data_IF_718166348138
#
_entry.id   IF_718166348138
#
_cell.length_a   1.000
_cell.length_b   1.000
_cell.length_c   1.000
_cell.angle_alpha   90.00
_cell.angle_beta   90.00
_cell.angle_gamma   90.00
#
_symmetry.space_group_name_H-M   'P 1'
#
loop_
_entity.id
_entity.type
_entity.pdbx_description
1 polymer ?
#
# COMPACT_ATOMS: atom_id res chain seq x y z
N UNK A 1 18.32 -35.35 34.60
CA UNK A 1 19.30 -34.29 34.15
C UNK A 1 18.03 -33.57 33.49
N UNK A 2 17.05 -32.51 33.99
CA UNK A 2 16.24 -31.67 33.85
C UNK A 2 16.86 -30.54 33.42
N UNK A 3 16.36 -30.39 31.58
CA UNK A 3 16.80 -29.37 30.85
C UNK A 3 15.78 -28.39 31.10
N UNK A 4 15.76 -27.46 31.36
CA UNK A 4 15.05 -25.86 31.54
C UNK A 4 14.37 -24.91 30.60
N UNK A 5 13.79 -25.47 29.84
CA UNK A 5 13.52 -24.74 28.46
C UNK A 5 12.95 -23.20 29.06
N UNK A 6 13.76 -21.89 28.72
CA UNK A 6 13.94 -20.50 28.87
C UNK A 6 12.97 -20.50 27.57
N UNK A 7 11.78 -20.34 27.81
CA UNK A 7 10.74 -19.55 27.09
C UNK A 7 10.87 -18.22 27.17
N UNK A 8 12.10 -17.25 25.81
CA UNK A 8 12.43 -15.86 26.01
C UNK A 8 10.70 -15.36 25.30
N UNK A 9 10.15 -14.87 26.29
CA UNK A 9 8.41 -14.08 25.66
C UNK A 9 9.66 -12.58 25.24
N UNK A 10 9.96 -12.58 24.08
CA UNK A 10 10.00 -11.03 23.70
C UNK A 10 8.50 -10.57 23.50
N UNK A 11 8.47 -9.32 24.61
CA UNK A 11 6.97 -8.85 24.36
C UNK A 11 7.16 -7.93 23.17
N UNK A 12 6.80 -8.15 22.16
CA UNK A 12 6.88 -7.32 20.93
C UNK A 12 5.67 -6.01 21.45
N UNK A 13 6.10 -4.71 21.71
CA UNK A 13 5.58 -3.93 22.24
C UNK A 13 4.87 -3.41 20.96
N UNK A 14 3.66 -3.33 20.74
CA UNK A 14 3.59 -2.63 19.06
C UNK A 14 3.87 -0.84 18.79
N UNK A 15 5.20 -1.00 18.42
CA UNK A 15 5.82 0.42 17.98
C UNK A 15 4.90 1.11 16.78
N UNK A 16 3.81 1.72 17.63
CA UNK A 16 2.92 2.49 16.71
C UNK A 16 4.08 3.50 16.48
N UNK A 17 4.77 3.74 15.40
CA UNK A 17 5.46 4.92 15.14
C UNK A 17 4.73 6.52 14.77
N UNK A 18 4.90 7.61 15.83
CA UNK A 18 4.35 8.55 15.32
C UNK A 18 4.46 8.86 14.21
N UNK A 19 3.05 9.80 13.88
CA UNK A 19 2.55 10.09 12.43
C UNK A 19 3.64 11.01 12.32
N UNK A 20 4.77 10.69 11.30
CA UNK A 20 5.84 11.50 10.83
C UNK A 20 4.83 11.99 9.46
N UNK A 21 5.06 13.60 9.21
CA UNK A 21 4.36 14.44 8.64
C UNK A 21 5.26 14.55 7.31
N UNK A 22 6.16 14.17 7.89
CA UNK A 22 7.10 14.83 7.04
C UNK A 22 7.74 13.71 5.32
N UNK A 23 7.14 12.39 5.99
CA UNK A 23 7.80 11.29 5.73
C UNK A 23 6.16 10.94 4.96
N UNK A 24 5.33 11.08 5.06
CA UNK A 24 4.03 11.01 4.75
C UNK A 24 3.86 12.03 3.14
N UNK A 25 4.12 13.35 4.03
CA UNK A 25 4.19 13.97 2.42
C UNK A 25 5.02 13.76 0.84
N UNK A 26 6.30 12.89 1.56
CA UNK A 26 7.07 12.89 0.62
C UNK A 26 5.95 11.40 -0.54
N UNK A 27 5.41 10.44 0.37
CA UNK A 27 4.40 9.65 -0.43
C UNK A 27 3.50 10.53 -1.17
N UNK A 28 2.92 11.31 -0.43
CA UNK A 28 2.00 11.83 -1.53
C UNK A 28 2.03 12.22 -2.36
N UNK A 29 3.05 13.09 -2.80
CA UNK A 29 4.87 13.33 -3.60
C UNK A 29 4.28 12.45 -4.71
N UNK A 30 5.07 11.41 -4.22
CA UNK A 30 4.82 10.14 -4.89
C UNK A 30 3.86 9.88 -5.54
N UNK A 31 2.25 10.02 -4.75
CA UNK A 31 1.29 9.24 -5.45
C UNK A 31 0.85 10.30 -6.33
N UNK A 32 0.69 11.39 -6.45
CA UNK A 32 0.19 12.59 -6.92
C UNK A 32 1.55 12.35 -8.48
N UNK A 33 2.50 12.14 -8.50
CA UNK A 33 3.62 12.15 -9.11
C UNK A 33 2.70 10.99 -10.11
N UNK A 34 2.50 10.05 -9.65
CA UNK A 34 2.01 8.84 -10.42
C UNK A 34 0.78 8.93 -12.21
N UNK A 35 -0.08 10.42 -11.57
CA UNK A 35 -1.04 10.91 -12.39
C UNK A 35 -0.06 11.70 -13.43
N UNK A 36 0.94 12.06 -13.24
CA UNK A 36 1.62 12.82 -14.28
C UNK A 36 2.16 12.25 -15.94
N UNK A 37 1.55 12.12 -16.65
CA UNK A 37 1.55 11.39 -17.97
C UNK A 37 2.60 11.25 -18.92
N UNK A 38 3.99 12.65 -18.71
CA UNK A 38 5.23 12.68 -19.17
C UNK A 38 6.28 12.36 -18.36
N UNK A 39 6.23 11.45 -16.81
CA UNK A 39 6.97 11.18 -16.36
C UNK A 39 7.30 9.80 -16.79
N UNK A 40 8.88 9.59 -17.00
CA UNK A 40 9.70 8.67 -17.43
C UNK A 40 10.38 8.33 -16.73
N UNK A 41 11.40 7.03 -16.60
CA UNK A 41 12.95 7.30 -16.12
C UNK A 41 13.83 8.19 -16.61
N UNK A 42 13.24 8.82 -17.53
CA UNK A 42 14.40 10.14 -18.55
C UNK A 42 13.91 10.95 -18.15
N UNK A 43 12.60 11.31 -17.91
CA UNK A 43 12.46 12.47 -17.93
C UNK A 43 11.44 12.59 -16.70
N UNK A 44 11.65 13.25 -15.32
CA UNK A 44 11.06 13.24 -13.87
C UNK A 44 11.21 14.51 -14.08
N UNK A 45 10.34 15.40 -14.37
CA UNK A 45 9.80 16.66 -14.63
C UNK A 45 8.37 16.94 -14.59
N UNK A 46 7.72 17.12 -13.08
CA UNK A 46 6.41 17.68 -12.97
C UNK A 46 6.56 18.33 -11.32
N UNK A 47 5.76 19.04 -11.54
CA UNK A 47 5.27 19.52 -9.95
C UNK A 47 5.60 19.02 -8.60
N UNK A 48 5.45 17.62 -8.93
CA UNK A 48 5.68 17.00 -7.43
C UNK A 48 6.76 16.06 -7.46
N UNK A 49 7.70 16.30 -8.39
CA UNK A 49 8.85 15.45 -8.80
C UNK A 49 9.82 15.71 -8.19
N UNK A 50 10.28 15.04 -7.15
CA UNK A 50 11.61 15.56 -6.19
C UNK A 50 13.12 14.74 -6.70
N UNK A 51 14.00 15.44 -6.41
CA UNK A 51 15.31 15.42 -6.31
C UNK A 51 16.03 13.88 -6.33
N UNK A 52 15.34 14.04 -4.76
CA UNK A 52 15.50 12.21 -3.98
C UNK A 52 15.01 11.23 -4.53
N UNK A 53 14.09 11.42 -5.61
CA UNK A 53 13.71 10.19 -5.80
C UNK A 53 14.29 10.35 -7.43
N UNK A 54 14.96 8.63 -7.50
CA UNK A 54 15.27 8.02 -9.43
C UNK A 54 13.95 7.14 -9.25
N UNK A 55 13.02 7.14 -10.72
CA UNK A 55 12.57 6.66 -10.83
C UNK A 55 12.91 5.89 -12.00
N UNK A 56 12.53 4.48 -12.23
CA UNK A 56 13.63 3.40 -12.37
C UNK A 56 12.60 2.49 -13.50
N UNK A 57 11.60 2.36 -13.25
CA UNK A 57 10.11 2.35 -14.24
C UNK A 57 8.79 2.71 -14.10
N UNK A 58 8.40 2.90 -15.36
CA UNK A 58 6.73 2.76 -15.04
C UNK A 58 6.01 1.84 -15.83
N UNK A 59 4.94 0.84 -15.09
CA UNK A 59 4.45 0.23 -15.60
C UNK A 59 3.14 0.03 -15.71
N UNK A 60 2.44 -0.05 -16.64
CA UNK A 60 1.02 0.34 -17.23
C UNK A 60 0.49 -0.75 -18.07
N UNK A 61 -0.34 -1.46 -17.60
CA UNK A 61 -1.36 -2.96 -18.05
C UNK A 61 -2.82 -2.11 -17.66
N UNK A 62 -3.50 -2.36 -18.79
CA UNK A 62 -4.82 -2.52 -19.09
C UNK A 62 -5.65 -1.50 -18.06
N UNK A 63 -4.82 -0.33 -18.30
CA UNK A 63 -5.22 1.07 -17.93
C UNK A 63 -4.91 1.13 -16.01
N UNK A 64 -4.23 0.41 -15.23
CA UNK A 64 -3.76 0.06 -14.12
C UNK A 64 -2.00 0.80 -14.57
N UNK A 65 -1.57 1.99 -13.28
CA UNK A 65 -0.07 2.27 -13.73
C UNK A 65 0.50 2.47 -12.53
N UNK A 66 1.68 1.87 -12.16
CA UNK A 66 2.70 1.86 -10.82
C UNK A 66 3.82 2.39 -11.39
N UNK A 67 4.67 3.89 -10.62
CA UNK A 67 5.72 3.85 -11.03
C UNK A 67 6.60 3.05 -9.78
N UNK A 68 7.33 2.91 -10.19
CA UNK A 68 8.86 2.11 -9.18
C UNK A 68 10.41 2.35 -9.20
N UNK A 69 10.75 2.66 -8.34
CA UNK A 69 12.35 3.21 -8.30
C UNK A 69 12.93 2.93 -6.65
N UNK A 70 13.64 4.15 -6.86
CA UNK A 70 14.57 4.57 -5.64
C UNK A 70 14.51 6.33 -4.43
N UNK A 71 13.95 5.96 -3.57
CA UNK A 71 14.28 6.73 -3.02
C UNK A 71 15.29 7.35 -2.20
N UNK A 72 16.31 7.93 -2.34
CA UNK A 72 18.12 8.68 -1.58
C UNK A 72 17.84 8.56 0.00
N UNK A 73 16.85 9.52 -0.05
CA UNK A 73 16.81 10.27 1.60
C UNK A 73 16.56 9.38 2.28
N UNK A 74 15.38 8.15 2.22
CA UNK A 74 15.13 7.13 2.90
C UNK A 74 16.11 5.60 2.73
N UNK A 75 16.95 5.86 1.55
CA UNK A 75 17.83 4.56 1.07
C UNK A 75 16.86 3.70 1.16
N UNK A 76 15.23 3.16 0.57
CA UNK A 76 14.66 2.48 -0.15
C UNK A 76 14.01 2.61 -1.02
N UNK A 77 13.31 1.32 -1.64
CA UNK A 77 12.72 1.37 -2.92
C UNK A 77 11.21 2.13 -2.79
N UNK A 78 10.15 2.24 -3.34
CA UNK A 78 9.02 2.53 -3.89
C UNK A 78 7.97 2.02 -4.83
N UNK A 79 7.14 2.00 -4.31
CA UNK A 79 5.76 1.66 -5.42
C UNK A 79 4.88 2.98 -5.21
N UNK A 80 4.70 3.70 -6.39
CA UNK A 80 3.72 4.64 -6.27
C UNK A 80 2.32 3.92 -7.46
N UNK A 81 1.17 3.68 -6.49
CA UNK A 81 0.07 3.18 -7.50
C UNK A 81 -0.43 4.59 -8.00
N UNK A 82 -0.74 4.90 -9.43
CA UNK A 82 -1.69 5.57 -9.85
C UNK A 82 -3.71 5.07 -9.62
N UNK A 83 -3.99 5.94 -8.59
CA UNK A 83 -5.51 5.98 -9.15
C UNK A 83 -6.80 5.96 -10.27
N UNK A 84 -7.89 6.00 -10.39
CA UNK A 84 -8.67 6.29 -11.00
C UNK A 84 -8.44 7.81 -11.69
N UNK A 85 -8.33 7.93 -12.97
CA UNK A 85 -8.36 9.07 -13.77
C UNK A 85 -9.96 9.53 -13.78
N UNK A 86 -11.20 8.91 -13.45
CA UNK A 86 -12.38 9.12 -13.23
C UNK A 86 -13.10 8.70 -12.40
N UNK A 87 -12.73 9.00 -10.94
CA UNK A 87 -13.45 9.08 -9.90
C UNK A 87 -14.62 9.11 -9.40
N UNK A 88 -15.71 9.45 -9.88
CA UNK A 88 -16.92 9.61 -10.11
C UNK A 88 -17.50 8.11 -11.08
N UNK A 89 -16.85 7.72 -12.17
CA UNK A 89 -17.12 6.95 -12.96
C UNK A 89 -16.94 5.65 -12.03
N UNK A 90 -15.46 5.50 -11.22
CA UNK A 90 -15.30 4.53 -10.50
C UNK A 90 -16.22 4.05 -9.31
N UNK A 91 -16.76 5.58 -8.45
CA UNK A 91 -17.55 5.16 -7.56
C UNK A 91 -18.50 5.16 -7.99
N UNK A 92 -19.79 4.83 -9.43
CA UNK A 92 -21.08 4.72 -10.08
C UNK A 92 -20.51 2.81 -10.16
N UNK A 93 -19.16 2.51 -10.62
CA UNK A 93 -19.25 1.15 -10.93
C UNK A 93 -18.19 0.47 -9.93
N UNK A 94 -18.04 0.84 -8.66
CA UNK A 94 -17.49 -0.30 -7.99
C UNK A 94 -18.37 -1.08 -7.56
N UNK A 95 -17.46 -2.43 -7.77
CA UNK A 95 -18.00 -3.93 -7.34
C UNK A 95 -17.73 -3.84 -5.78
N UNK A 96 -18.71 -5.35 -5.13
CA UNK A 96 -18.96 -5.52 -4.09
C UNK A 96 -18.82 -6.80 -3.47
N UNK A 97 -17.91 -7.39 -4.86
CA UNK A 97 -17.40 -8.86 -4.72
C UNK A 97 -16.23 -8.66 -4.39
N UNK A 98 -16.14 -9.96 -3.50
CA UNK A 98 -15.19 -10.31 -2.68
C UNK A 98 -14.09 -11.97 -3.01
N UNK A 99 -12.67 -11.75 -3.90
CA UNK A 99 -12.26 -12.44 -4.04
C UNK A 99 -11.36 -13.04 -3.00
N UNK A 100 -11.17 -14.72 -2.68
CA UNK A 100 -10.27 -15.17 -2.14
C UNK A 100 -9.12 -15.89 -2.62
N UNK A 101 -8.15 -14.95 -3.05
CA UNK A 101 -7.08 -15.32 -3.67
C UNK A 101 -6.20 -16.29 -3.01
N UNK A 102 -6.21 -16.51 -1.68
CA UNK A 102 -4.87 -16.88 -0.77
C UNK A 102 -5.79 -18.06 -0.16
N UNK A 103 -6.56 -18.62 -0.62
CA UNK A 103 -7.45 -19.99 -0.30
C UNK A 103 -6.54 -21.53 -0.28
N UNK A 104 -5.51 -21.73 -1.09
CA UNK A 104 -4.53 -22.43 -1.22
C UNK A 104 -3.49 -22.27 -0.58
N UNK A 105 -3.00 -21.59 0.38
CA UNK A 105 -2.30 -21.08 1.16
C UNK A 105 -2.46 -21.77 2.59
N UNK A 106 -1.63 -22.81 3.30
CA UNK A 106 -1.47 -23.26 4.21
C UNK A 106 -1.10 -22.65 5.81
N UNK A 107 -1.40 -21.93 6.54
CA UNK A 107 -1.03 -21.65 7.62
C UNK A 107 -1.97 -21.81 8.94
N UNK A 108 -1.32 -22.02 10.03
CA UNK A 108 -1.96 -22.66 11.00
C UNK A 108 -2.60 -20.83 11.86
N UNK A 109 -2.67 -20.21 11.60
CA UNK A 109 -2.56 -18.90 12.40
C UNK A 109 -3.77 -17.95 11.32
N UNK A 110 -3.99 -18.48 10.24
CA UNK A 110 -4.33 -17.39 9.27
C UNK A 110 -5.30 -18.35 8.57
N UNK A 111 -6.96 -18.83 8.48
CA UNK A 111 -7.76 -19.02 7.47
C UNK A 111 -7.58 -18.19 6.27
N UNK A 112 -6.57 -18.87 5.06
CA UNK A 112 -6.87 -17.94 4.01
C UNK A 112 -8.01 -17.85 3.03
N UNK A 113 -9.27 -19.10 3.44
CA UNK A 113 -10.14 -19.39 2.77
C UNK A 113 -11.47 -18.09 2.97
N UNK A 114 -11.07 -17.37 4.17
CA UNK A 114 -11.88 -16.29 4.68
C UNK A 114 -11.41 -14.98 4.10
N UNK A 115 -10.14 -14.78 3.81
CA UNK A 115 -9.60 -13.42 3.70
C UNK A 115 -9.88 -12.90 2.03
N UNK A 116 -10.89 -12.02 2.30
CA UNK A 116 -11.72 -11.68 0.93
C UNK A 116 -11.09 -10.24 0.61
N UNK A 117 -10.16 -10.23 -0.32
CA UNK A 117 -10.14 -8.55 -1.36
C UNK A 117 -11.64 -8.11 -2.10
N UNK A 118 -11.63 -7.42 -1.99
CA UNK A 118 -12.38 -6.43 -3.12
C UNK A 118 -11.87 -7.00 -4.86
N UNK A 119 -13.05 -7.33 -5.71
CA UNK A 119 -12.82 -7.95 -6.82
C UNK A 119 -11.87 -7.27 -7.88
N UNK A 120 -12.35 -5.82 -7.57
CA UNK A 120 -11.44 -4.92 -9.28
C UNK A 120 -10.72 -4.20 -8.54
N UNK A 121 -10.12 -4.12 -7.42
CA UNK A 121 -9.22 -3.73 -6.55
C UNK A 121 -7.71 -5.23 -6.78
N UNK A 122 -8.30 -6.15 -6.40
CA UNK A 122 -7.46 -7.35 -6.64
C UNK A 122 -7.03 -7.81 -8.01
N UNK A 123 -8.23 -7.57 -9.25
CA UNK A 123 -7.78 -7.64 -10.33
C UNK A 123 -6.48 -6.42 -10.94
N UNK A 124 -7.30 -5.13 -10.57
CA UNK A 124 -6.42 -3.78 -10.75
C UNK A 124 -4.80 -4.21 -10.34
N UNK A 125 -4.56 -5.10 -9.06
CA UNK A 125 -3.10 -4.97 -8.42
C UNK A 125 -2.34 -6.22 -8.87
N UNK A 126 -2.71 -7.15 -9.71
CA UNK A 126 -2.69 -8.49 -10.28
C UNK A 126 -1.90 -8.10 -11.98
N UNK A 127 -2.59 -7.21 -12.70
CA UNK A 127 -2.45 -6.25 -14.02
C UNK A 127 -0.66 -5.74 -13.70
N UNK A 128 -0.12 -5.31 -12.52
CA UNK A 128 0.92 -5.25 -12.47
C UNK A 128 1.89 -5.51 -11.28
N UNK A 129 1.34 -6.71 -10.78
CA UNK A 129 2.05 -7.68 -9.85
C UNK A 129 3.45 -8.09 -10.33
N UNK A 130 3.60 -8.67 -11.23
CA UNK A 130 4.67 -10.04 -11.83
C UNK A 130 5.71 -8.87 -12.06
N UNK A 131 5.22 -7.85 -12.82
CA UNK A 131 6.50 -6.55 -13.30
C UNK A 131 6.90 -5.69 -12.01
N UNK A 132 6.10 -5.51 -11.16
CA UNK A 132 6.50 -4.90 -9.86
C UNK A 132 7.54 -5.45 -9.43
N UNK A 133 7.13 -7.08 -8.72
CA UNK A 133 7.95 -7.91 -8.12
C UNK A 133 9.45 -7.74 -8.68
N UNK A 134 9.31 -7.93 -10.09
CA UNK A 134 10.48 -8.64 -10.83
C UNK A 134 11.57 -7.15 -11.05
N UNK A 135 10.73 -5.83 -11.24
CA UNK A 135 11.81 -4.89 -10.90
C UNK A 135 11.79 -4.48 -9.18
N UNK A 136 11.37 -4.60 -8.13
CA UNK A 136 11.67 -4.60 -6.95
C UNK A 136 12.76 -5.64 -7.04
N UNK A 137 13.16 -6.95 -7.35
CA UNK A 137 13.86 -7.58 -7.11
C UNK A 137 15.37 -7.16 -8.19
N UNK A 138 15.42 -6.61 -9.05
CA UNK A 138 16.39 -5.95 -9.95
C UNK A 138 17.31 -5.02 -8.86
N UNK A 139 15.75 -3.88 -8.29
CA UNK A 139 16.42 -2.76 -7.77
C UNK A 139 16.75 -3.11 -6.39
N UNK A 140 16.79 -4.18 -5.63
CA UNK A 140 17.27 -4.77 -4.56
C UNK A 140 18.76 -4.64 -4.77
N UNK A 141 18.86 -5.56 -5.62
CA UNK A 141 20.08 -5.41 -6.24
C UNK A 141 21.47 -4.84 -6.64
N UNK A 142 20.63 -3.40 -7.43
CA UNK A 142 20.87 -2.17 -7.63
C UNK A 142 21.15 -1.45 -6.57
N UNK A 143 20.81 -1.35 -5.75
CA UNK A 143 20.78 -0.30 -3.98
C UNK A 143 21.67 -0.83 -3.33
N UNK A 144 21.37 -2.06 -2.88
CA UNK A 144 21.24 -2.75 -1.63
C UNK A 144 20.69 -2.54 -0.72
N UNK A 145 18.91 -2.29 -0.73
CA UNK A 145 18.19 -2.07 -0.10
C UNK A 145 17.02 -3.11 0.24
N UNK A 146 16.10 -3.32 0.74
CA UNK A 146 15.00 -4.25 1.13
C UNK A 146 14.01 -3.54 1.36
N UNK A 147 14.37 -2.66 1.99
CA UNK A 147 13.26 -1.56 2.90
C UNK A 147 12.57 -1.33 1.12
N UNK A 148 11.17 -1.26 1.37
CA UNK A 148 10.21 -0.28 0.51
C UNK A 148 9.03 0.23 1.38
N UNK A 149 8.87 1.38 0.26
CA UNK A 149 7.92 2.17 0.83
C UNK A 149 6.51 2.13 0.08
N UNK A 150 5.19 1.95 0.33
CA UNK A 150 4.24 2.19 -0.88
C UNK A 150 3.18 2.93 -0.82
N UNK A 151 2.82 3.74 -2.03
CA UNK A 151 1.78 4.39 -1.76
C UNK A 151 0.76 4.44 -2.80
N UNK A 152 -0.66 5.37 -2.82
CA UNK A 152 -1.46 5.36 -3.49
C UNK A 152 -2.41 6.44 -3.32
N UNK A 153 -3.26 6.90 -4.06
CA UNK A 153 -4.60 7.64 -3.75
C UNK A 153 -6.01 7.20 -4.67
N UNK A 154 -6.95 7.11 -3.79
CA UNK A 154 -8.08 6.62 -4.09
C UNK A 154 -7.93 5.17 -4.95
N UNK A 155 -8.27 4.70 -5.91
CA UNK A 155 -8.15 3.22 -6.46
C UNK A 155 -6.61 2.74 -6.24
N UNK A 156 -5.40 4.08 -6.02
CA UNK A 156 -4.18 3.61 -5.83
C UNK A 156 -3.81 2.88 -4.42
N UNK A 157 -4.86 3.07 -3.15
CA UNK A 157 -4.73 2.07 -2.69
C UNK A 157 -4.70 0.71 -2.56
N UNK A 158 -4.62 0.41 -3.31
CA UNK A 158 -3.98 -1.02 -4.07
C UNK A 158 -2.48 -1.06 -3.49
N UNK A 159 -1.96 -0.54 -3.47
CA UNK A 159 -0.61 -0.33 -2.21
C UNK A 159 -0.34 -0.91 -0.95
N UNK A 160 -1.70 -0.91 -0.77
CA UNK A 160 -1.71 -1.93 0.47
C UNK A 160 -1.89 -3.42 0.31
N UNK A 161 -2.48 -3.77 -0.25
CA UNK A 161 -2.40 -5.60 -1.35
C UNK A 161 -0.93 -5.76 -1.65
N UNK A 162 -0.21 -4.38 -1.91
CA UNK A 162 1.18 -5.19 -2.67
C UNK A 162 2.34 -5.05 -1.24
N UNK A 163 2.01 -4.10 0.17
CA UNK A 163 2.79 -4.20 1.35
C UNK A 163 1.81 -5.71 2.13
N UNK A 164 1.11 -6.21 1.92
CA UNK A 164 0.76 -7.22 2.39
C UNK A 164 1.21 -8.35 1.48
N UNK A 165 1.08 -8.91 0.96
CA UNK A 165 1.46 -9.98 0.09
C UNK A 165 3.24 -10.06 -0.11
N UNK A 166 3.54 -8.55 -0.06
CA UNK A 166 5.23 -8.78 0.37
C UNK A 166 5.73 -9.36 1.77
N UNK A 167 4.83 -9.26 2.82
CA UNK A 167 5.26 -9.92 4.03
C UNK A 167 5.07 -11.49 3.72
N UNK A 168 4.03 -11.42 3.11
CA UNK A 168 3.46 -13.57 3.20
C UNK A 168 4.48 -13.83 2.26
N UNK A 169 4.76 -13.37 1.23
CA UNK A 169 5.28 -14.34 0.12
C UNK A 169 6.37 -14.14 -0.48
N UNK A 170 7.29 -12.32 0.01
CA UNK A 170 8.45 -12.26 -0.62
C UNK A 170 9.45 -11.64 0.72
N UNK A 171 9.59 -12.89 1.63
CA UNK A 171 10.16 -12.20 2.72
C UNK A 171 11.79 -11.77 2.46
N UNK A 172 12.37 -11.57 1.46
CA UNK A 172 13.62 -11.02 1.07
C UNK A 172 13.34 -9.43 1.05
N UNK A 173 12.45 -8.86 1.26
CA UNK A 173 11.83 -7.77 1.49
C UNK A 173 10.98 -7.21 2.76
N UNK A 174 11.24 -5.65 2.85
CA UNK A 174 10.43 -5.30 4.21
C UNK A 174 9.35 -3.93 3.83
N UNK A 175 8.46 -4.05 4.34
CA UNK A 175 7.41 -2.56 3.51
C UNK A 175 7.23 -1.99 4.84
N UNK A 176 8.15 -0.85 5.12
CA UNK A 176 8.35 -0.08 6.35
C UNK A 176 6.56 0.76 6.45
N UNK A 177 6.43 1.48 5.31
CA UNK A 177 5.51 2.15 5.43
C UNK A 177 4.46 1.92 3.83
N UNK A 178 3.06 1.56 4.69
CA UNK A 178 1.90 1.89 3.10
C UNK A 178 1.71 3.30 3.65
N UNK A 179 1.56 4.00 2.81
CA UNK A 179 0.93 5.57 2.74
C UNK A 179 -0.28 5.63 1.97
N UNK A 180 -1.40 5.62 1.89
CA UNK A 180 -2.30 5.84 0.96
C UNK A 180 -2.94 6.97 1.84
N UNK A 181 -3.60 7.87 0.56
CA UNK A 181 -4.58 8.93 0.88
C UNK A 181 -6.12 8.60 -0.13
N UNK A 182 -6.98 9.57 0.61
CA UNK A 182 -8.24 8.93 0.40
C UNK A 182 -8.51 7.34 -0.11
N UNK A 183 -8.13 6.33 0.23
CA UNK A 183 -8.35 5.06 0.56
C UNK A 183 -9.52 4.48 0.62
N UNK A 184 -10.10 3.76 -0.39
CA UNK A 184 -11.89 2.89 0.09
C UNK A 184 -11.06 1.73 0.87
N UNK A 185 -12.28 1.02 1.25
CA UNK A 185 -11.79 -0.07 2.03
C UNK A 185 -11.50 -1.38 1.06
N UNK A 186 -10.43 -2.13 0.82
CA UNK A 186 -9.89 -2.88 0.21
C UNK A 186 -10.32 -4.58 0.04
N UNK A 187 -10.81 -4.47 1.32
CA UNK A 187 -10.96 -6.01 2.27
C UNK A 187 -11.89 -6.17 3.39
N UNK A 188 -12.03 -7.23 3.73
CA UNK A 188 -13.06 -7.67 4.79
C UNK A 188 -11.90 -7.61 6.12
N UNK A 189 -13.00 -7.99 7.31
CA UNK A 189 -12.36 -8.00 8.84
C UNK A 189 -11.58 -8.81 8.95
N UNK A 190 -11.16 -9.78 8.30
CA UNK A 190 -10.18 -11.41 7.37
C UNK A 190 -9.12 -10.59 7.03
N UNK A 191 -9.01 -9.82 6.40
CA UNK A 191 -8.19 -9.11 5.49
C UNK A 191 -7.23 -8.51 6.36
N UNK A 192 -7.96 -7.16 7.26
CA UNK A 192 -7.78 -6.59 8.08
C UNK A 192 -7.11 -7.11 9.13
N UNK A 193 -7.36 -8.41 9.83
CA UNK A 193 -6.87 -8.96 10.69
C UNK A 193 -5.67 -9.32 10.10
N UNK A 194 -5.41 -10.52 9.30
CA UNK A 194 -4.48 -10.69 8.72
C UNK A 194 -3.23 -9.79 8.26
N UNK A 195 -3.48 -8.65 7.77
CA UNK A 195 -2.68 -7.35 7.96
C UNK A 195 -1.82 -6.95 8.64
N UNK A 196 -2.58 -6.99 9.73
CA UNK A 196 -2.36 -5.98 11.45
C UNK A 196 -0.72 -7.62 11.96
N UNK A 197 -1.18 -8.35 11.51
CA UNK A 197 -0.13 -9.47 11.91
C UNK A 197 1.21 -9.06 10.99
N UNK A 198 1.48 -8.27 9.77
CA UNK A 198 2.59 -7.86 9.13
C UNK A 198 3.74 -6.57 9.95
N UNK A 199 3.12 -6.03 10.60
CA UNK A 199 3.67 -4.96 11.52
C UNK A 199 3.94 -3.67 10.72
N UNK A 200 3.54 -3.91 9.48
CA UNK A 200 4.06 -2.43 8.38
C UNK A 200 3.58 -1.47 8.87
N UNK A 201 4.11 -0.04 8.93
CA UNK A 201 3.76 1.04 9.46
C UNK A 201 2.57 1.79 8.10
N UNK A 202 1.21 1.59 8.40
CA UNK A 202 0.14 1.90 7.78
C UNK A 202 -0.23 3.77 7.90
N UNK A 203 -0.62 4.50 7.29
CA UNK A 203 -0.82 5.63 7.33
C UNK A 203 -2.00 5.66 6.41
N UNK A 204 -3.77 5.96 6.61
CA UNK A 204 -4.34 6.53 6.01
C UNK A 204 -4.60 7.94 6.12
N UNK A 205 -4.29 9.02 4.65
CA UNK A 205 -4.97 10.19 5.26
C UNK A 205 -5.89 10.39 4.53
N UNK A 206 -6.80 10.84 5.39
CA UNK A 206 -8.28 11.37 4.63
C UNK A 206 -8.56 12.55 4.89
N UNK A 207 -9.48 13.15 4.14
CA UNK A 207 -9.43 14.74 4.42
C UNK A 207 -10.76 14.86 4.10
N UNK A 208 -11.09 15.90 5.21
CA UNK A 208 -12.77 16.93 5.55
C UNK A 208 -13.83 15.76 4.99
N UNK A 209 -14.86 16.01 4.06
CA UNK A 209 -15.91 15.06 3.74
C UNK A 209 -15.63 14.14 1.85
N UNK A 210 -14.45 14.18 2.21
CA UNK A 210 -14.17 12.89 0.92
C UNK A 210 -15.22 11.99 1.12
N UNK A 211 -15.36 11.35 -0.13
CA UNK A 211 -16.52 10.57 -0.10
C UNK A 211 -15.68 8.57 -0.43
N UNK A 212 -14.69 8.59 -0.89
CA UNK A 212 -13.96 7.50 -1.10
C UNK A 212 -14.01 6.59 0.07
N UNK A 213 -13.01 7.43 0.90
CA UNK A 213 -12.90 6.39 2.17
C UNK A 213 -14.56 5.55 2.71
N UNK A 214 -15.48 6.06 2.32
CA UNK A 214 -16.60 5.86 2.47
C UNK A 214 -17.29 4.02 2.22
N UNK A 215 -16.45 4.11 0.87
CA UNK A 215 -16.63 2.84 0.09
C UNK A 215 -15.75 2.01 -0.06
N UNK A 216 -16.34 -0.01 -0.24
CA UNK A 216 -17.24 -0.04 -0.13
C UNK A 216 -17.90 0.29 0.99
N UNK A 217 -19.18 -0.02 1.19
CA UNK A 217 -19.81 0.28 2.53
C UNK A 217 -19.76 -1.02 3.89
N UNK A 218 -19.42 -0.40 4.73
CA UNK A 218 -19.22 -1.36 6.26
C UNK A 218 -19.82 -2.84 6.25
N UNK A 219 -21.51 -2.38 5.74
CA UNK A 219 -22.74 -3.35 5.70
C UNK A 219 -22.14 -4.43 5.29
N UNK A 220 -21.61 -4.02 4.22
CA UNK A 220 -21.34 -5.20 3.11
C UNK A 220 -19.97 -6.09 3.87
N UNK A 221 -19.59 -5.69 5.00
CA UNK A 221 -18.26 -6.83 5.42
C UNK A 221 -17.27 -5.89 5.17
N UNK A 222 -17.24 -4.76 4.31
CA UNK A 222 -15.89 -4.14 4.04
C UNK A 222 -15.11 -3.08 5.23
N UNK A 223 -13.91 -3.42 5.62
CA UNK A 223 -12.84 -2.82 6.79
C UNK A 223 -11.99 -2.34 6.22
N UNK A 224 -11.30 -1.12 6.85
CA UNK A 224 -10.20 -0.15 7.10
C UNK A 224 -9.49 -1.17 7.42
N UNK A 225 -7.49 -0.94 6.90
CA UNK A 225 -6.70 -0.96 7.50
C UNK A 225 -6.66 0.14 8.71
N UNK A 226 -5.79 -0.45 9.91
CA UNK A 226 -5.63 0.94 10.88
C UNK A 226 -4.91 2.06 10.51
N UNK A 227 -4.89 3.04 11.63
CA UNK A 227 -4.05 4.23 11.44
C UNK A 227 -4.63 5.71 10.62
N UNK A 228 -6.27 5.83 10.65
CA UNK A 228 -6.34 6.69 10.51
C UNK A 228 -6.12 8.40 10.54
N UNK A 229 -5.51 8.88 9.58
CA UNK A 229 -5.28 10.20 10.14
C UNK A 229 -5.94 11.45 8.96
N UNK A 230 -6.82 12.04 9.27
CA UNK A 230 -8.33 12.92 9.16
C UNK A 230 -7.23 14.18 9.04
N UNK A 231 -7.84 14.72 8.21
CA UNK A 231 -7.64 16.34 7.96
C UNK A 231 -8.56 17.28 8.16
N UNK A 232 -9.08 18.74 8.51
CA UNK A 232 -9.77 19.15 8.07
C UNK A 232 -9.76 19.97 7.24
N UNK A 233 -10.73 20.91 6.86
CA UNK A 233 -11.25 21.49 5.22
C UNK A 233 -9.51 22.18 4.85
N UNK A 234 -9.26 22.76 6.00
CA UNK A 234 -8.31 23.78 5.61
C UNK A 234 -6.58 22.88 5.73
N UNK A 235 -6.72 21.78 5.61
CA UNK A 235 -5.63 20.71 5.94
C UNK A 235 -4.73 21.59 7.33
N UNK A 236 -5.21 22.32 7.99
CA UNK A 236 -3.85 23.20 8.92
C UNK A 236 -4.29 21.93 10.47
N UNK A 237 -4.99 21.52 10.60
CA UNK A 237 -5.03 20.37 12.18
C UNK A 237 -5.26 18.84 11.41
N UNK A 238 -4.93 17.67 12.21
CA UNK A 238 -5.37 16.58 11.89
C UNK A 238 -5.70 15.95 13.01
N UNK A 239 -6.36 14.71 13.37
CA UNK A 239 -6.43 13.94 14.65
C UNK A 239 -6.22 12.33 13.75
#
# INVERSE_FOLDING_TARGET
>A
MWYSLFFIFLAIKPVFSEYDVNKTKQMLYLAQTSYCPKVTPTNWDCTYCENSVILEKVIEHNGAKALVGYHSDYDALFVAFRGSENIENWLNNIKIDFVYPYYFYDNILIDWSTVGIEEGFYITYQDLEKDIIKTLTTLKDKYKTTTIYTTGHSLGAISTILAFEIFYFYPEFVVELDATFGSPRIGNQEFVNAFKLTNTDTVRVTHYYDMVPHVPQELLNYKHVPNEVWYNEENTNYK
#
